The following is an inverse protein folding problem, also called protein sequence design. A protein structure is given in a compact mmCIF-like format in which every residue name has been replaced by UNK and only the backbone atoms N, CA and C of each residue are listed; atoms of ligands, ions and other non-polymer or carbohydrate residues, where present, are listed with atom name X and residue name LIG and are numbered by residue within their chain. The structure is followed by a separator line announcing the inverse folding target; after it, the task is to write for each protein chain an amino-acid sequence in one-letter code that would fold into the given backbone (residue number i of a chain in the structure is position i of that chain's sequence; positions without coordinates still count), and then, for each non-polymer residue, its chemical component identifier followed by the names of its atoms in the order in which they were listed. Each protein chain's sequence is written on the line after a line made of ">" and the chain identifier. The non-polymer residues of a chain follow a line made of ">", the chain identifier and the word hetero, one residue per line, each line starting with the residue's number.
data_IF_795109994172
#
_entry.id   IF_795109994172
#
_cell.length_a   1.000
_cell.length_b   1.000
_cell.length_c   1.000
_cell.angle_alpha   90.00
_cell.angle_beta   90.00
_cell.angle_gamma   90.00
#
_symmetry.space_group_name_H-M   'P 1'
#
loop_
_entity.id
_entity.type
_entity.pdbx_description
1 polymer ?
#
# COMPACT_ATOMS: atom_id res chain seq x y z
N UNK A 1 -23.75 5.10 -17.77
CA UNK A 1 -23.53 4.50 -16.82
C UNK A 1 -22.87 4.71 -15.54
N UNK A 2 -23.46 4.38 -14.60
CA UNK A 2 -22.78 4.55 -12.96
C UNK A 2 -21.42 4.45 -12.67
N UNK A 3 -20.95 5.78 -12.58
CA UNK A 3 -19.43 5.56 -11.78
C UNK A 3 -19.68 5.35 -10.32
N UNK A 4 -18.79 3.85 -9.95
CA UNK A 4 -18.48 3.70 -8.49
C UNK A 4 -17.30 3.60 -8.13
N UNK A 5 -16.64 4.66 -7.85
CA UNK A 5 -15.75 4.59 -6.50
C UNK A 5 -15.27 5.88 -5.59
N UNK A 6 -16.50 5.89 -5.28
CA UNK A 6 -16.48 7.07 -3.79
C UNK A 6 -15.40 5.68 -2.77
N UNK A 7 -14.22 6.31 -3.19
CA UNK A 7 -12.95 5.38 -2.15
C UNK A 7 -13.59 5.69 -0.79
N UNK A 8 -14.03 4.87 -0.08
CA UNK A 8 -14.38 5.31 1.00
C UNK A 8 -12.77 5.75 2.00
N UNK A 9 -13.46 7.21 2.73
CA UNK A 9 -12.09 7.63 3.26
C UNK A 9 -11.67 6.52 3.87
N UNK A 10 -9.87 6.88 4.07
CA UNK A 10 -9.12 5.89 5.14
C UNK A 10 -9.98 6.63 6.58
N UNK A 11 -10.12 6.06 7.54
CA UNK A 11 -10.28 5.94 8.50
C UNK A 11 -9.01 6.29 10.03
N UNK A 12 -9.09 7.28 10.93
CA UNK A 12 -7.99 7.24 11.79
C UNK A 12 -7.70 5.91 12.09
N UNK A 13 -8.20 4.91 12.69
CA UNK A 13 -8.04 3.64 13.08
C UNK A 13 -7.12 3.08 12.34
N UNK A 14 -7.85 3.19 10.57
CA UNK A 14 -6.90 2.30 10.03
C UNK A 14 -5.59 2.92 9.50
N UNK A 15 -5.49 4.13 9.66
CA UNK A 15 -4.35 5.15 9.56
C UNK A 15 -3.23 5.02 10.83
N UNK A 16 -3.57 4.78 11.96
CA UNK A 16 -3.19 4.35 13.10
C UNK A 16 -2.42 3.23 13.18
N UNK A 17 -3.12 2.12 12.90
CA UNK A 17 -3.52 0.59 12.92
C UNK A 17 -1.80 0.65 11.90
N UNK A 18 -1.77 1.13 10.65
CA UNK A 18 -0.78 0.90 9.33
C UNK A 18 0.62 1.85 9.67
N UNK A 19 0.46 2.45 10.63
CA UNK A 19 1.71 3.81 11.05
C UNK A 19 2.50 2.87 12.40
N UNK A 20 1.52 1.94 13.20
CA UNK A 20 2.02 1.40 14.45
C UNK A 20 3.37 -0.55 13.26
N UNK A 21 2.54 -0.85 12.04
CA UNK A 21 2.75 -1.92 11.15
C UNK A 21 4.01 -1.18 10.84
N UNK A 22 4.77 0.26 10.52
CA UNK A 22 5.61 0.52 9.72
C UNK A 22 5.03 1.24 8.36
N UNK A 23 3.82 1.55 7.83
CA UNK A 23 3.25 1.71 6.79
C UNK A 23 2.76 3.39 6.69
N UNK A 24 2.91 3.67 5.78
CA UNK A 24 2.34 5.55 5.56
C UNK A 24 1.70 5.55 4.45
N UNK A 25 0.42 6.08 4.52
CA UNK A 25 -0.66 6.65 3.51
C UNK A 25 0.48 7.52 2.23
N UNK A 26 0.99 7.56 1.10
CA UNK A 26 1.17 8.13 0.56
C UNK A 26 3.02 7.78 0.59
N UNK A 27 3.55 7.48 1.20
CA UNK A 27 4.85 7.08 1.24
C UNK A 27 5.54 5.24 0.13
N UNK A 28 6.52 5.88 -0.47
CA UNK A 28 6.68 4.71 -1.36
C UNK A 28 7.53 3.40 -0.35
N UNK A 29 7.18 2.49 -0.90
CA UNK A 29 7.60 0.93 -0.65
C UNK A 29 8.39 0.22 -1.41
N UNK A 30 9.73 -0.62 -1.20
CA UNK A 30 9.58 -1.91 -2.17
C UNK A 30 9.36 -2.39 -2.03
N UNK A 31 8.52 -3.45 -2.95
CA UNK A 31 7.53 -4.62 -2.77
C UNK A 31 8.22 -5.24 -3.82
N UNK A 32 8.98 -6.73 -3.26
CA UNK A 32 9.11 -8.00 -3.73
C UNK A 32 7.88 -8.56 -4.26
N UNK A 33 8.21 -8.67 -5.41
CA UNK A 33 6.98 -9.26 -6.77
C UNK A 33 7.59 -10.91 -6.27
N UNK A 34 6.62 -11.73 -7.06
CA UNK A 34 6.29 -13.12 -7.20
C UNK A 34 7.73 -14.05 -7.97
N UNK A 35 8.27 -12.77 -8.70
CA UNK A 35 9.23 -13.08 -9.57
C UNK A 35 10.44 -12.74 -9.16
N UNK A 36 10.89 -12.76 -7.73
CA UNK A 36 11.53 -11.91 -6.95
C UNK A 36 12.37 -10.59 -7.02
N UNK A 37 11.55 -9.73 -8.46
CA UNK A 37 11.65 -8.30 -8.76
C UNK A 37 11.43 -7.50 -7.47
N UNK A 38 12.12 -6.44 -7.53
CA UNK A 38 11.56 -5.10 -6.34
C UNK A 38 10.86 -3.77 -7.67
N UNK A 39 9.62 -3.62 -6.79
CA UNK A 39 9.01 -2.75 -7.54
C UNK A 39 8.62 -1.48 -6.69
N UNK A 40 8.56 -0.27 -6.43
CA UNK A 40 8.81 0.99 -5.87
C UNK A 40 6.73 0.96 -5.87
N UNK A 41 6.39 1.66 -4.89
CA UNK A 41 4.52 1.72 -5.17
C UNK A 41 4.33 2.20 -3.68
N UNK A 42 3.44 2.88 -4.25
CA UNK A 42 2.93 4.42 -2.84
C UNK A 42 1.88 2.94 -2.31
N UNK A 43 1.76 3.33 -0.72
CA UNK A 43 1.15 2.94 -0.02
C UNK A 43 -0.75 3.83 0.21
N UNK A 44 -1.36 2.92 0.54
CA UNK A 44 -2.74 3.61 0.25
C UNK A 44 -3.31 3.22 1.63
N UNK A 45 -3.60 2.23 1.80
CA UNK A 45 -4.25 2.26 3.44
C UNK A 45 -3.80 0.28 3.26
N UNK A 46 -4.40 -0.04 4.82
CA UNK A 46 -4.30 -1.55 5.29
C UNK A 46 -5.67 -2.17 4.93
N UNK A 47 -5.90 -2.83 4.53
CA UNK A 47 -7.23 -3.91 5.13
C UNK A 47 -6.73 -5.24 5.90
N UNK A 48 -7.81 -5.85 6.19
CA UNK A 48 -7.58 -7.32 7.04
C UNK A 48 -8.40 -8.38 5.92
N UNK A 49 -7.42 -8.92 5.48
CA UNK A 49 -8.02 -10.09 4.11
C UNK A 49 -9.36 -10.77 5.21
N UNK A 50 -10.32 -11.89 4.40
CA UNK A 50 -10.92 -12.97 4.51
C UNK A 50 -10.08 -13.86 5.69
N UNK A 51 -9.01 -13.95 5.29
CA UNK A 51 -8.09 -15.12 6.65
C UNK A 51 -8.08 -14.37 7.72
N UNK A 52 -8.32 -13.21 7.88
CA UNK A 52 -8.09 -12.21 8.80
C UNK A 52 -6.38 -11.65 8.73
N UNK A 53 -5.37 -11.79 7.74
CA UNK A 53 -4.93 -11.05 7.39
C UNK A 53 -4.54 -9.76 7.12
N UNK A 54 -3.45 -9.08 7.24
CA UNK A 54 -3.17 -7.70 7.16
C UNK A 54 -2.47 -7.62 5.82
N UNK A 55 -3.32 -7.12 4.96
CA UNK A 55 -2.77 -6.76 3.40
C UNK A 55 -2.48 -5.37 3.05
N UNK A 56 -1.84 -4.57 2.66
CA UNK A 56 -1.62 -3.30 1.88
C UNK A 56 -2.35 -3.61 0.73
N UNK A 57 -3.02 -1.92 0.17
CA UNK A 57 -2.89 -1.57 -1.03
C UNK A 57 -2.10 -0.62 -1.27
N UNK A 58 -1.77 -0.76 -2.34
CA UNK A 58 -0.56 0.00 -2.87
C UNK A 58 -0.79 0.55 -4.26
N UNK A 59 -0.57 1.78 -4.77
CA UNK A 59 -1.01 2.54 -6.03
C UNK A 59 0.31 1.84 -7.13
N UNK A 60 0.02 0.95 -7.92
CA UNK A 60 0.53 0.48 -9.33
C UNK A 60 0.01 1.40 -10.67
N UNK A 61 1.19 2.74 -10.46
CA UNK A 61 0.77 3.48 -11.73
C UNK A 61 -0.80 4.25 -11.22
N UNK A 62 -1.79 3.61 -11.97
CA UNK A 62 -3.08 4.23 -11.60
C UNK A 62 -4.04 3.52 -11.35
N UNK A 63 -3.65 2.56 -10.87
CA UNK A 63 -4.27 1.22 -10.03
C UNK A 63 -3.81 0.74 -8.60
N UNK A 64 -4.94 0.48 -7.85
CA UNK A 64 -4.49 -0.52 -6.18
C UNK A 64 -4.94 -1.76 -6.53
N UNK A 65 -3.37 -2.50 -6.25
CA UNK A 65 -3.06 -3.45 -6.04
C UNK A 65 -2.61 -4.39 -4.35
N UNK A 66 -3.27 -5.73 -4.26
CA UNK A 66 -3.17 -6.07 -2.72
C UNK A 66 -1.85 -6.38 -2.78
N UNK A 67 -1.19 -6.45 -1.85
CA UNK A 67 -0.30 -7.19 -1.55
C UNK A 67 0.26 -7.62 -0.25
N UNK A 68 0.78 -8.94 0.76
CA UNK A 68 0.96 -8.91 1.54
C UNK A 68 2.02 -7.96 2.20
N UNK A 69 1.86 -7.59 3.58
CA UNK A 69 2.68 -6.43 4.39
C UNK A 69 4.06 -7.11 4.19
N UNK A 70 4.08 -8.37 4.43
CA UNK A 70 5.65 -9.09 4.15
C UNK A 70 6.58 -8.95 2.60
N UNK A 71 5.82 -8.29 1.77
CA UNK A 71 6.31 -8.21 0.00
C UNK A 71 7.06 -6.88 0.64
N UNK A 72 6.46 -5.85 1.23
CA UNK A 72 7.41 -4.43 1.32
C UNK A 72 8.70 -4.94 2.11
N UNK A 73 9.78 -4.70 1.62
CA UNK A 73 11.04 -4.90 1.89
C UNK A 73 11.58 -3.39 2.50
N UNK A 74 10.92 -2.50 2.42
CA UNK A 74 11.19 -0.96 3.27
C UNK A 74 10.68 0.25 2.29
N UNK A 75 10.81 1.73 3.40
CA UNK A 75 10.14 2.93 2.47
C UNK A 75 11.51 2.98 1.38
N UNK A 76 11.33 3.36 0.27
CA UNK A 76 11.49 3.82 -0.87
C UNK A 76 11.75 5.03 -1.01
N UNK A 77 13.20 5.35 -0.96
CA UNK A 77 13.11 6.75 -1.11
C UNK A 77 13.52 7.30 -2.48
N UNK A 78 12.50 8.44 -3.19
CA UNK A 78 13.15 8.22 -4.67
C UNK A 78 13.57 9.88 -4.43
N UNK A 79 14.81 9.82 -5.10
CA UNK A 79 15.72 11.03 -5.61
C UNK A 79 15.05 12.38 -6.05
N UNK A 80 14.78 13.10 -4.81
CA UNK A 80 14.17 14.42 -5.69
C UNK A 80 15.01 14.84 -6.98
N UNK A 81 14.12 15.43 -7.57
CA UNK A 81 14.67 15.80 -8.89
C UNK A 81 15.70 17.48 -8.20
N UNK A 82 16.66 17.46 -8.69
CA UNK A 82 17.77 18.85 -8.60
C UNK A 82 16.89 19.49 -8.92
#
# INVERSE_FOLDING_TARGET
>A
MPRPNKEKPISDDERQLAESLGFASGKWYWIRRDDGSLSPHIFHRIEVDAAGKYVGHFFVGSFLRRFPLSAAVGEATMPRKS
#
